data_IF_268145846273
#
_entry.id   IF_268145846273
#
_cell.length_a   1.000
_cell.length_b   1.000
_cell.length_c   1.000
_cell.angle_alpha   90.00
_cell.angle_beta   90.00
_cell.angle_gamma   90.00
#
_symmetry.space_group_name_H-M   'P 1'
#
loop_
_entity.id
_entity.type
_entity.pdbx_description
1 polymer ?
#
# COMPACT_ATOMS: atom_id res chain seq x y z
N UNK A 1 -12.05 -39.55 14.15
CA UNK A 1 -13.11 -38.86 13.53
C UNK A 1 -12.35 -36.94 13.92
N UNK A 2 -11.59 -36.71 13.25
CA UNK A 2 -10.22 -35.94 13.44
C UNK A 2 -10.15 -34.36 14.00
N UNK A 3 -9.21 -34.25 14.83
CA UNK A 3 -8.93 -32.96 15.50
C UNK A 3 -8.91 -31.81 14.56
N UNK A 4 -8.60 -31.66 13.52
CA UNK A 4 -8.35 -30.84 12.41
C UNK A 4 -9.60 -29.99 12.14
N UNK A 5 -10.75 -30.56 11.98
CA UNK A 5 -12.23 -30.29 11.31
C UNK A 5 -12.49 -28.97 12.82
N UNK A 6 -11.93 -29.47 13.74
CA UNK A 6 -13.09 -28.86 15.02
C UNK A 6 -11.69 -26.86 15.33
N UNK A 7 -10.29 -27.09 14.49
CA UNK A 7 -9.80 -25.68 14.37
C UNK A 7 -10.51 -24.53 13.22
N UNK A 8 -10.48 -25.36 12.29
CA UNK A 8 -11.16 -24.97 10.75
C UNK A 8 -13.00 -23.86 11.44
N UNK A 9 -13.72 -24.81 12.74
CA UNK A 9 -14.85 -24.07 12.61
C UNK A 9 -14.96 -23.49 13.74
N UNK A 10 -13.57 -23.03 14.91
CA UNK A 10 -12.99 -22.54 16.00
C UNK A 10 -12.79 -20.91 15.05
N UNK A 11 -12.16 -20.99 13.64
CA UNK A 11 -11.76 -20.00 13.39
C UNK A 11 -12.94 -18.88 12.57
N UNK A 12 -13.52 -20.17 11.82
CA UNK A 12 -14.65 -19.19 11.33
C UNK A 12 -15.52 -18.70 12.41
N UNK A 13 -16.05 -19.33 13.63
CA UNK A 13 -16.58 -18.95 14.64
C UNK A 13 -15.98 -17.80 15.43
N UNK A 14 -14.96 -17.30 15.28
CA UNK A 14 -13.77 -16.13 15.78
C UNK A 14 -14.34 -14.89 14.87
N UNK A 15 -13.93 -15.09 13.69
CA UNK A 15 -14.24 -13.85 12.53
C UNK A 15 -15.86 -13.48 12.79
N UNK A 16 -17.18 -14.40 13.13
CA UNK A 16 -18.38 -14.58 13.44
C UNK A 16 -18.63 -13.90 14.28
N UNK A 17 -18.20 -14.31 15.64
CA UNK A 17 -17.95 -14.09 17.16
C UNK A 17 -17.79 -12.53 17.26
N UNK A 18 -17.62 -11.73 16.80
CA UNK A 18 -16.67 -10.36 17.00
C UNK A 18 -17.63 -9.22 16.37
N UNK A 19 -18.06 -9.64 15.27
CA UNK A 19 -19.45 -9.02 14.66
C UNK A 19 -20.50 -8.59 15.37
N UNK A 20 -20.60 -8.18 16.38
CA UNK A 20 -21.59 -7.55 17.00
C UNK A 20 -23.20 -7.96 16.44
N UNK A 21 -23.79 -8.65 17.09
CA UNK A 21 -24.93 -9.04 16.96
C UNK A 21 -25.76 -9.18 15.39
N UNK A 22 -24.91 -9.35 14.35
CA UNK A 22 -25.20 -9.94 12.85
C UNK A 22 -24.96 -10.93 12.75
N UNK A 23 -26.46 -11.58 13.05
CA UNK A 23 -26.33 -13.21 12.53
C UNK A 23 -25.31 -13.45 10.90
N UNK A 24 -24.64 -14.40 10.38
CA UNK A 24 -24.28 -14.67 9.36
C UNK A 24 -25.51 -15.27 7.87
N UNK A 25 -26.84 -15.04 8.57
CA UNK A 25 -27.90 -15.83 8.03
C UNK A 25 -28.69 -15.07 7.06
N UNK A 26 -28.20 -14.26 6.72
CA UNK A 26 -28.79 -13.34 5.57
C UNK A 26 -27.79 -13.09 4.48
N UNK A 27 -26.93 -13.11 3.61
CA UNK A 27 -26.21 -12.40 2.69
C UNK A 27 -27.19 -11.65 2.00
N UNK A 28 -27.08 -10.15 1.70
CA UNK A 28 -27.62 -9.53 1.54
C UNK A 28 -28.31 -9.23 -0.05
N UNK A 29 -29.48 -9.28 -0.22
CA UNK A 29 -30.17 -9.74 -1.44
C UNK A 29 -29.95 -8.45 -2.68
N UNK A 30 -31.04 -8.83 -3.47
CA UNK A 30 -30.38 -7.54 -4.72
C UNK A 30 -30.86 -6.03 -4.83
N UNK A 31 -31.84 -6.28 -3.85
CA UNK A 31 -32.68 -5.06 -3.61
C UNK A 31 -31.42 -4.23 -2.55
N UNK A 32 -31.53 -4.66 -1.49
CA UNK A 32 -30.27 -4.43 -0.65
C UNK A 32 -28.78 -3.63 -1.28
N UNK A 33 -28.00 -5.04 -2.22
CA UNK A 33 -27.03 -4.47 -3.10
C UNK A 33 -27.13 -3.50 -3.75
N UNK A 34 -28.48 -2.68 -4.48
CA UNK A 34 -28.74 -2.15 -5.11
C UNK A 34 -28.60 -0.74 -3.89
N UNK A 35 -29.49 -0.73 -2.56
CA UNK A 35 -29.40 -0.03 -1.57
C UNK A 35 -27.41 0.29 -1.52
N UNK A 36 -26.65 -0.39 -1.70
CA UNK A 36 -25.07 -0.20 -1.21
C UNK A 36 -24.82 1.04 -1.93
N UNK A 37 -25.00 0.70 -3.50
CA UNK A 37 -24.59 1.56 -4.33
C UNK A 37 -25.91 2.85 -4.58
N UNK A 38 -26.56 3.12 -4.16
CA UNK A 38 -27.74 4.10 -3.90
C UNK A 38 -26.96 4.74 -2.73
N UNK A 39 -26.45 4.46 -1.19
CA UNK A 39 -26.04 4.91 -0.81
C UNK A 39 -24.52 5.74 -0.62
N UNK A 40 -23.93 5.71 -2.22
CA UNK A 40 -22.35 5.86 -2.47
C UNK A 40 -22.84 6.94 -3.68
N UNK A 41 -24.15 6.87 -4.19
CA UNK A 41 -24.27 7.73 -5.57
C UNK A 41 -25.58 8.89 -5.51
N UNK A 42 -25.97 9.18 -4.31
CA UNK A 42 -27.30 9.64 -4.04
C UNK A 42 -27.15 11.49 -4.38
N UNK A 43 -25.72 11.66 -5.46
CA UNK A 43 -25.67 13.18 -5.10
C UNK A 43 -24.75 13.70 -3.61
N UNK A 44 -24.99 14.72 -4.19
CA UNK A 44 -23.64 15.72 -3.05
C UNK A 44 -24.11 15.68 -1.79
N UNK A 45 -25.43 15.97 -1.71
CA UNK A 45 -26.24 15.81 0.06
C UNK A 45 -26.92 14.61 0.59
N UNK A 46 -26.90 13.53 -0.61
CA UNK A 46 -27.20 12.37 -0.13
C UNK A 46 -26.02 11.05 -0.23
N UNK A 47 -25.00 11.13 -0.62
CA UNK A 47 -23.63 10.17 -0.37
C UNK A 47 -23.25 9.96 0.62
N UNK A 48 -22.93 8.82 1.00
CA UNK A 48 -22.39 8.59 1.80
C UNK A 48 -21.54 7.40 1.92
N UNK A 49 -20.20 7.05 3.29
CA UNK A 49 -19.77 5.93 3.53
C UNK A 49 -20.43 5.01 3.63
N UNK A 50 -20.01 4.04 3.42
CA UNK A 50 -20.49 2.48 3.69
C UNK A 50 -20.07 2.36 5.27
N UNK A 51 -20.76 1.70 5.88
CA UNK A 51 -20.49 1.29 7.08
C UNK A 51 -19.28 -0.22 6.65
N UNK A 52 -18.83 -0.93 7.93
CA UNK A 52 -17.70 -2.14 7.47
C UNK A 52 -18.33 -3.14 7.23
N UNK A 53 -19.81 -2.82 7.79
CA UNK A 53 -20.57 -4.31 7.40
C UNK A 53 -21.34 -4.03 6.00
N UNK A 54 -21.47 -2.68 5.94
CA UNK A 54 -22.13 -2.69 4.20
C UNK A 54 -21.40 -3.08 3.21
N UNK A 55 -19.62 -2.52 3.42
CA UNK A 55 -18.40 -2.62 2.53
C UNK A 55 -18.28 -4.11 2.68
N UNK A 56 -18.25 -4.90 3.33
CA UNK A 56 -18.14 -6.62 3.62
C UNK A 56 -19.21 -6.82 2.74
N UNK A 57 -20.24 -6.66 2.94
CA UNK A 57 -21.55 -7.06 1.70
C UNK A 57 -21.61 -7.15 0.72
N UNK A 58 -20.96 -5.53 0.49
CA UNK A 58 -20.67 -5.09 -1.15
C UNK A 58 -19.70 -6.63 -1.93
N UNK A 59 -18.32 -6.95 -1.36
CA UNK A 59 -17.57 -7.72 -1.81
C UNK A 59 -18.65 -9.45 -1.48
N UNK A 60 -18.58 -9.43 -0.14
CA UNK A 60 -19.78 -10.88 -0.38
C UNK A 60 -20.92 -11.18 -1.65
N UNK A 61 -21.99 -9.92 -1.43
CA UNK A 61 -22.64 -10.13 -2.53
C UNK A 61 -22.33 -10.15 -3.62
N UNK A 62 -21.22 -9.59 -4.51
CA UNK A 62 -21.17 -9.78 -5.70
C UNK A 62 -20.18 -11.20 -5.42
N UNK A 63 -19.50 -11.26 -5.17
CA UNK A 63 -18.86 -13.07 -4.81
C UNK A 63 -20.34 -14.35 -5.00
N UNK A 64 -21.25 -14.00 -4.37
CA UNK A 64 -22.16 -14.67 -4.68
C UNK A 64 -23.48 -14.20 -5.64
N UNK A 65 -22.89 -13.23 -6.42
CA UNK A 65 -23.52 -13.54 -8.16
C UNK A 65 -24.40 -12.41 -7.84
N UNK A 66 -25.02 -12.09 -6.54
CA UNK A 66 -26.21 -11.03 -6.48
C UNK A 66 -26.11 -9.44 -6.76
N UNK A 67 -24.43 -9.05 -6.59
CA UNK A 67 -23.84 -7.76 -7.46
C UNK A 67 -23.43 -8.32 -8.68
N UNK A 68 -23.97 -7.23 -9.86
CA UNK A 68 -22.72 -7.41 -11.44
C UNK A 68 -21.58 -6.39 -10.98
N UNK A 69 -20.89 -7.24 -11.94
CA UNK A 69 -19.35 -5.94 -12.53
C UNK A 69 -19.72 -4.43 -12.57
N UNK A 70 -20.86 -4.44 -13.37
CA UNK A 70 -21.00 -3.14 -13.39
C UNK A 70 -21.29 -2.28 -11.80
N UNK A 71 -22.54 -2.90 -10.87
CA UNK A 71 -22.32 -2.13 -9.53
C UNK A 71 -21.60 -2.17 -8.88
N UNK A 72 -20.56 -3.15 -8.89
CA UNK A 72 -19.15 -3.25 -8.08
C UNK A 72 -18.19 -2.41 -8.60
N UNK A 73 -17.88 -2.40 -9.84
CA UNK A 73 -16.91 -1.03 -10.38
C UNK A 73 -17.44 0.41 -9.98
N UNK A 74 -18.78 0.76 -10.37
CA UNK A 74 -19.21 1.60 -9.78
C UNK A 74 -18.96 2.40 -8.64
N UNK A 75 -19.75 1.24 -7.48
CA UNK A 75 -19.08 1.77 -5.68
C UNK A 75 -17.61 1.43 -5.54
N UNK A 76 -16.57 1.31 -6.30
CA UNK A 76 -15.43 0.80 -6.34
C UNK A 76 -15.44 2.71 -6.41
N UNK A 77 -15.65 2.87 -7.93
CA UNK A 77 -15.24 4.39 -8.16
C UNK A 77 -15.65 5.89 -7.27
N UNK A 78 -17.29 5.30 -7.09
CA UNK A 78 -17.83 6.28 -6.09
C UNK A 78 -17.08 6.42 -4.96
N UNK A 79 -16.43 5.49 -4.31
CA UNK A 79 -15.59 5.46 -3.01
C UNK A 79 -13.99 6.33 -3.42
N UNK A 80 -13.85 5.56 -4.36
CA UNK A 80 -12.40 6.77 -5.20
C UNK A 80 -12.34 7.79 -5.25
N UNK A 81 -13.56 8.32 -5.88
CA UNK A 81 -13.90 9.83 -5.97
C UNK A 81 -14.13 10.42 -4.68
N UNK A 82 -15.17 10.10 -3.79
CA UNK A 82 -15.35 10.58 -2.10
C UNK A 82 -14.27 10.41 -1.25
N UNK A 83 -12.92 9.72 -1.80
CA UNK A 83 -12.03 9.57 -0.87
C UNK A 83 -12.82 8.44 0.34
N UNK A 84 -11.63 7.02 0.57
CA UNK A 84 -11.80 6.10 1.05
C UNK A 84 -12.07 6.19 2.97
N UNK A 85 -13.31 5.76 3.06
CA UNK A 85 -13.22 5.57 4.93
C UNK A 85 -12.37 4.23 5.20
N UNK A 86 -12.62 4.55 6.84
CA UNK A 86 -11.65 3.62 7.62
C UNK A 86 -12.28 2.25 7.16
N UNK A 87 -13.82 2.14 7.52
CA UNK A 87 -14.67 1.40 7.52
C UNK A 87 -14.56 0.45 6.19
N UNK A 88 -14.65 1.41 5.30
CA UNK A 88 -14.87 0.73 3.68
C UNK A 88 -13.29 -0.10 3.99
N UNK A 89 -12.33 0.55 4.17
CA UNK A 89 -11.15 -0.43 3.83
C UNK A 89 -11.56 -1.39 4.71
N UNK A 90 -11.51 -1.85 5.99
CA UNK A 90 -11.88 -2.65 6.67
C UNK A 90 -12.57 -3.69 6.65
N UNK A 91 -13.89 -3.26 5.61
CA UNK A 91 -14.82 -4.31 5.43
C UNK A 91 -14.62 -5.09 4.66
N UNK A 92 -14.00 -4.45 3.13
CA UNK A 92 -13.42 -4.64 2.08
C UNK A 92 -12.25 -5.82 2.97
N UNK A 93 -11.56 -5.79 3.08
CA UNK A 93 -10.05 -6.40 3.93
C UNK A 93 -10.44 -7.93 4.42
N UNK A 94 -11.51 -7.61 5.20
CA UNK A 94 -12.38 -8.92 6.21
C UNK A 94 -13.36 -9.84 4.92
N UNK A 95 -13.42 -9.01 4.28
CA UNK A 95 -14.47 -10.09 2.62
C UNK A 95 -13.22 -10.36 2.30
N UNK A 96 -12.14 -9.82 1.86
CA UNK A 96 -10.90 -10.26 0.72
C UNK A 96 -10.33 -11.92 1.90
N UNK A 97 -10.05 -11.54 3.25
CA UNK A 97 -9.68 -12.24 4.27
C UNK A 97 -10.40 -13.74 4.33
N UNK A 98 -11.88 -13.45 4.39
CA UNK A 98 -12.86 -14.51 4.17
C UNK A 98 -12.28 -15.45 3.21
N UNK A 99 -11.75 -15.05 2.00
CA UNK A 99 -11.57 -15.69 0.75
C UNK A 99 -10.37 -16.88 0.86
N UNK A 100 -9.40 -16.27 1.92
CA UNK A 100 -8.07 -16.53 1.85
C UNK A 100 -8.59 -18.43 2.73
N UNK A 101 -7.67 -19.18 2.12
CA UNK A 101 -7.96 -20.38 2.73
C UNK A 101 -7.19 -20.31 4.52
N UNK A 102 -7.90 -20.85 5.40
CA UNK A 102 -8.14 -21.62 6.41
C UNK A 102 -6.49 -21.76 6.71
N UNK A 103 -5.76 -22.56 6.28
CA UNK A 103 -4.51 -23.49 6.09
C UNK A 103 -3.42 -22.41 6.44
N UNK A 104 -3.66 -21.33 5.62
CA UNK A 104 -2.82 -20.10 5.86
C UNK A 104 -2.53 -19.31 7.14
N UNK A 105 -3.54 -19.54 8.01
CA UNK A 105 -3.50 -19.66 9.82
C UNK A 105 -2.89 -19.83 10.84
N UNK A 106 -2.73 -21.42 9.99
CA UNK A 106 -1.97 -22.36 10.70
C UNK A 106 -0.42 -22.55 10.46
N UNK A 107 0.23 -21.73 9.96
CA UNK A 107 1.61 -21.82 9.10
C UNK A 107 2.48 -20.95 10.49
N UNK A 108 1.94 -20.36 11.71
CA UNK A 108 2.29 -19.79 12.72
C UNK A 108 3.87 -18.84 12.17
N UNK A 109 2.84 -18.19 10.85
CA UNK A 109 3.71 -17.13 10.76
C UNK A 109 3.87 -15.78 11.26
N UNK A 110 5.60 -15.13 11.89
CA UNK A 110 5.44 -14.37 12.81
C UNK A 110 5.66 -13.12 12.45
N UNK A 111 5.43 -12.90 11.20
CA UNK A 111 5.90 -11.29 10.37
C UNK A 111 5.48 -11.39 8.64
N UNK A 112 4.13 -10.63 9.06
CA UNK A 112 3.43 -10.61 7.43
C UNK A 112 3.63 -8.79 6.60
N UNK A 113 4.63 -8.96 5.36
CA UNK A 113 5.00 -8.37 4.82
C UNK A 113 4.48 -8.54 3.10
N UNK A 114 3.48 -7.28 3.17
CA UNK A 114 2.64 -6.94 1.31
C UNK A 114 3.61 -6.38 1.13
N UNK A 115 3.62 -6.47 -0.34
CA UNK A 115 4.55 -5.79 -1.19
C UNK A 115 3.61 -5.61 -2.93
N UNK A 116 3.07 -4.73 -2.92
CA UNK A 116 2.37 -4.01 -4.25
C UNK A 116 2.20 -3.47 -4.82
N UNK A 117 3.19 -2.29 -3.86
CA UNK A 117 3.52 -1.25 -5.17
C UNK A 117 4.43 -1.05 -6.45
N UNK A 118 4.90 -1.98 -6.17
CA UNK A 118 6.46 -2.25 -7.08
C UNK A 118 7.12 -0.88 -6.92
N UNK A 119 9.00 -0.81 -7.09
CA UNK A 119 9.61 0.27 -7.61
C UNK A 119 9.69 1.13 -9.07
N UNK A 120 10.14 2.02 -9.20
CA UNK A 120 9.93 2.66 -10.87
C UNK A 120 11.09 2.57 -11.14
N UNK A 121 12.36 2.51 -10.12
CA UNK A 121 13.88 3.09 -10.49
C UNK A 121 14.69 2.42 -9.17
N UNK A 122 14.26 1.57 -8.27
CA UNK A 122 15.25 0.81 -7.77
C UNK A 122 15.23 -0.55 -7.26
N UNK A 123 15.93 -1.27 -6.64
CA UNK A 123 15.37 -2.63 -6.58
C UNK A 123 15.14 -2.71 -4.89
N UNK A 124 14.12 -3.82 -4.76
CA UNK A 124 13.55 -4.32 -3.44
C UNK A 124 14.49 -4.73 -2.58
N UNK A 125 15.43 -3.32 -1.68
CA UNK A 125 16.57 -3.65 -0.53
C UNK A 125 15.58 -4.60 0.33
N UNK A 126 13.94 -4.19 1.05
CA UNK A 126 13.86 -4.89 2.12
C UNK A 126 13.81 -6.76 1.87
N UNK A 127 14.34 -7.31 0.81
CA UNK A 127 14.51 -8.67 0.82
C UNK A 127 15.24 -9.11 1.59
N UNK A 128 16.48 -7.99 1.38
CA UNK A 128 17.42 -8.66 2.39
C UNK A 128 17.26 -8.59 4.31
N UNK A 129 16.47 -7.26 4.02
CA UNK A 129 15.81 -7.59 5.60
C UNK A 129 15.06 -8.27 6.44
N UNK A 130 14.16 -9.26 5.07
CA UNK A 130 13.50 -10.62 5.03
C UNK A 130 14.44 -11.42 5.46
N UNK A 131 16.06 -11.83 4.64
CA UNK A 131 16.26 -12.81 5.10
C UNK A 131 17.56 -12.97 5.85
N UNK A 132 17.96 -11.91 6.45
CA UNK A 132 18.94 -11.43 7.61
C UNK A 132 17.71 -11.70 8.91
N UNK A 133 16.11 -11.53 9.00
CA UNK A 133 15.25 -11.85 9.95
C UNK A 133 14.71 -13.55 9.88
N UNK A 134 14.10 -13.75 9.06
CA UNK A 134 14.62 -15.37 8.60
C UNK A 134 15.49 -16.52 9.04
N UNK A 135 17.07 -16.09 9.07
CA UNK A 135 17.81 -16.67 9.49
C UNK A 135 18.00 -16.33 11.15
N UNK A 136 17.34 -15.83 11.58
CA UNK A 136 17.03 -15.27 13.23
C UNK A 136 16.32 -15.83 13.65
N UNK A 137 15.32 -16.84 12.58
CA UNK A 137 14.19 -17.62 13.28
C UNK A 137 13.18 -17.49 13.36
N UNK A 138 12.69 -16.06 12.23
CA UNK A 138 11.43 -15.10 12.18
C UNK A 138 10.45 -16.54 10.84
N UNK A 139 9.00 -16.15 10.94
CA UNK A 139 8.46 -16.85 9.87
C UNK A 139 8.16 -15.97 9.29
N UNK A 140 8.24 -15.57 7.83
CA UNK A 140 8.13 -14.45 7.42
C UNK A 140 7.61 -14.52 6.18
N UNK A 141 6.03 -13.65 5.81
CA UNK A 141 5.16 -14.02 4.98
C UNK A 141 5.43 -13.10 3.96
N UNK A 142 6.23 -12.99 2.62
CA UNK A 142 5.53 -12.11 1.89
C UNK A 142 4.77 -12.24 0.92
N UNK A 143 4.05 -11.15 0.30
CA UNK A 143 3.16 -11.28 -0.18
C UNK A 143 2.83 -10.25 -1.30
N UNK A 144 2.06 -10.27 -2.78
CA UNK A 144 2.15 -9.32 -3.16
C UNK A 144 1.41 -9.59 -4.91
N UNK A 145 1.56 -8.87 -5.81
CA UNK A 145 1.30 -9.09 -7.14
C UNK A 145 2.14 -8.43 -8.37
N UNK A 146 3.03 -9.22 -9.34
CA UNK A 146 3.56 -8.78 -10.03
C UNK A 146 3.30 -8.76 -11.88
N UNK A 147 1.23 -8.71 -11.41
CA UNK A 147 1.08 -8.72 -13.19
C UNK A 147 0.21 -7.65 -13.26
N UNK A 148 -0.36 -6.68 -12.67
CA UNK A 148 -0.68 -5.76 -12.44
C UNK A 148 -0.22 -4.30 -13.08
N UNK A 149 0.79 -4.16 -12.00
CA UNK A 149 1.63 -2.87 -12.83
C UNK A 149 3.03 -3.19 -13.68
N UNK A 150 3.21 -3.23 -14.69
CA UNK A 150 3.74 -3.99 -15.63
C UNK A 150 5.50 -2.66 -15.70
N UNK A 151 5.00 -1.24 -15.80
CA UNK A 151 5.83 -0.41 -15.76
C UNK A 151 6.57 0.21 -14.66
N UNK A 152 5.92 -1.27 -13.39
CA UNK A 152 6.88 -1.28 -12.11
C UNK A 152 7.94 -2.14 -11.57
N UNK A 153 9.30 -2.03 -11.09
CA UNK A 153 9.84 -3.87 -10.55
C UNK A 153 9.17 -4.21 -9.34
N UNK A 154 8.68 -5.29 -9.66
CA UNK A 154 7.75 -5.71 -8.38
C UNK A 154 8.70 -6.81 -7.81
N UNK A 155 8.25 -7.11 -6.46
CA UNK A 155 8.99 -7.76 -5.47
C UNK A 155 9.37 -9.14 -6.13
N UNK A 156 7.91 -9.80 -7.09
CA UNK A 156 7.74 -10.99 -7.18
C UNK A 156 8.79 -11.28 -8.40
N UNK A 157 9.21 -10.62 -8.76
CA UNK A 157 10.39 -10.51 -10.09
C UNK A 157 11.77 -10.60 -9.77
N UNK A 158 11.79 -10.95 -8.82
CA UNK A 158 13.20 -10.77 -8.14
C UNK A 158 14.03 -11.55 -6.95
N UNK A 159 12.78 -12.27 -6.51
CA UNK A 159 12.70 -13.18 -5.83
C UNK A 159 13.60 -14.64 -5.55
N UNK A 160 13.82 -14.71 -6.71
CA UNK A 160 14.70 -15.41 -6.89
C UNK A 160 15.69 -15.56 -7.55
N UNK A 161 16.24 -14.30 -7.45
CA UNK A 161 17.62 -13.57 -7.44
C UNK A 161 18.32 -13.67 -5.89
N UNK A 162 17.55 -13.75 -5.18
CA UNK A 162 17.50 -14.10 -3.51
C UNK A 162 17.56 -15.06 -3.12
N UNK A 163 16.94 -16.35 -4.07
CA UNK A 163 16.64 -17.71 -3.63
C UNK A 163 15.69 -17.89 -2.65
N UNK A 164 14.51 -16.36 -3.00
CA UNK A 164 13.39 -16.79 -2.08
C UNK A 164 12.28 -17.30 -2.72
N UNK A 165 11.84 -18.87 -2.40
CA UNK A 165 10.70 -19.50 -2.97
C UNK A 165 9.52 -18.98 -3.03
N UNK A 166 9.09 -18.66 -4.38
CA UNK A 166 7.25 -18.93 -4.79
C UNK A 166 6.87 -19.73 -4.18
N UNK A 167 5.49 -19.79 -3.59
CA UNK A 167 4.87 -20.93 -3.15
C UNK A 167 3.46 -20.94 -3.44
N UNK A 168 2.67 -21.47 -3.82
CA UNK A 168 1.40 -21.41 -4.65
C UNK A 168 0.03 -22.39 -4.01
N UNK A 169 0.40 -22.76 -2.32
CA UNK A 169 -0.64 -22.94 -1.40
C UNK A 169 0.13 -22.99 0.15
N UNK A 170 -0.97 -23.23 1.31
CA UNK A 170 -0.27 -23.21 2.39
C UNK A 170 0.32 -24.09 2.86
N UNK A 171 -0.02 -25.39 1.89
CA UNK A 171 1.17 -26.53 2.30
C UNK A 171 2.56 -26.40 1.99
N UNK A 172 2.69 -26.03 0.62
CA UNK A 172 3.99 -25.48 0.18
C UNK A 172 4.73 -24.57 0.78
N UNK A 173 3.71 -23.65 1.32
CA UNK A 173 4.26 -22.08 1.96
C UNK A 173 4.92 -23.27 3.60
N UNK A 174 4.11 -24.01 4.39
CA UNK A 174 4.56 -24.60 5.22
C UNK A 174 5.75 -25.68 5.13
N UNK A 175 6.08 -26.08 3.99
CA UNK A 175 7.27 -27.19 4.13
C UNK A 175 8.70 -25.85 3.76
N UNK A 176 8.36 -24.91 2.79
CA UNK A 176 9.44 -23.47 2.73
C UNK A 176 9.47 -22.74 3.89
N UNK A 177 8.68 -22.07 5.01
CA UNK A 177 8.94 -21.52 6.25
C UNK A 177 9.42 -22.40 6.93
N UNK A 178 9.33 -23.72 7.27
CA UNK A 178 10.23 -24.67 7.93
C UNK A 178 11.40 -24.86 7.53
N UNK A 179 11.61 -24.47 6.52
CA UNK A 179 13.17 -24.98 5.92
C UNK A 179 13.49 -23.72 6.41
N UNK A 180 13.43 -22.65 5.58
CA UNK A 180 13.89 -20.92 5.28
C UNK A 180 13.78 -20.41 6.02
N UNK A 181 12.42 -20.31 6.77
CA UNK A 181 11.54 -18.88 7.37
C UNK A 181 11.08 -18.02 6.41
N UNK A 182 11.10 -18.53 4.83
CA UNK A 182 10.91 -17.26 4.74
C UNK A 182 10.31 -17.47 3.07
N UNK A 183 9.45 -17.41 2.78
CA UNK A 183 8.55 -17.47 1.15
C UNK A 183 7.73 -16.19 0.76
N UNK A 184 7.18 -16.21 -0.71
CA UNK A 184 7.06 -15.61 -1.06
C UNK A 184 5.26 -16.17 -2.11
N UNK A 185 4.14 -15.58 -2.12
CA UNK A 185 3.38 -15.76 -2.76
C UNK A 185 2.93 -14.57 -3.41
N UNK A 186 2.29 -14.98 -4.20
CA UNK A 186 1.24 -14.22 -5.33
C UNK A 186 -0.48 -13.51 -4.68
N UNK A 187 -0.60 -13.00 -4.63
CA UNK A 187 -2.01 -12.85 -4.50
C UNK A 187 -3.60 -13.50 -5.12
N UNK A 188 -3.13 -13.78 -6.50
CA UNK A 188 -3.73 -14.86 -6.93
C UNK A 188 -3.90 -15.89 -6.15
N UNK A 189 -3.12 -16.81 -5.13
CA UNK A 189 -2.64 -17.65 -4.99
C UNK A 189 -3.55 -17.63 -3.27
N UNK A 190 -3.51 -16.59 -3.18
CA UNK A 190 -4.21 -16.12 -1.76
C UNK A 190 -5.41 -15.80 -1.54
N UNK A 191 -6.27 -14.90 -2.52
CA UNK A 191 -7.78 -14.97 -3.02
C UNK A 191 -8.10 -15.00 -4.02
N UNK A 192 -9.61 -15.44 -4.08
CA UNK A 192 -10.07 -15.79 -5.65
C UNK A 192 -10.44 -13.91 -6.18
N UNK A 193 -10.07 -13.28 -5.14
CA UNK A 193 -10.71 -11.87 -5.62
C UNK A 193 -9.49 -11.13 -6.11
N UNK A 194 -8.20 -11.34 -6.02
CA UNK A 194 -7.15 -10.93 -6.63
C UNK A 194 -7.55 -10.89 -8.38
N UNK A 195 -8.02 -11.62 -8.74
CA UNK A 195 -7.89 -11.71 -10.36
C UNK A 195 -9.22 -11.04 -10.73
N UNK A 196 -10.43 -11.03 -10.11
CA UNK A 196 -11.62 -10.03 -10.17
C UNK A 196 -11.39 -8.70 -10.52
N UNK A 197 -10.18 -8.16 -9.20
CA UNK A 197 -9.92 -6.62 -9.49
C UNK A 197 -8.80 -6.32 -10.03
N UNK A 198 -7.97 -6.91 -10.42
CA UNK A 198 -7.03 -6.93 -11.43
C UNK A 198 -7.66 -6.95 -12.95
N UNK A 199 -8.87 -7.28 -13.29
CA UNK A 199 -9.27 -7.33 -14.75
C UNK A 199 -10.45 -5.93 -14.39
N UNK A 200 -11.30 -5.43 -12.92
CA UNK A 200 -11.51 -4.47 -12.85
C UNK A 200 -10.59 -3.38 -13.34
N UNK A 201 -9.52 -3.26 -12.49
CA UNK A 201 -8.25 -2.42 -12.67
C UNK A 201 -8.06 -2.08 -14.26
N UNK A 202 -7.76 -3.17 -14.63
CA UNK A 202 -7.36 -3.37 -16.10
C UNK A 202 -8.50 -2.35 -17.18
N UNK A 203 -9.66 -2.70 -16.58
CA UNK A 203 -10.89 -1.84 -17.48
C UNK A 203 -10.78 -0.60 -17.40
N UNK A 204 -10.94 0.26 -16.24
CA UNK A 204 -11.45 0.62 -15.71
C UNK A 204 -9.95 1.73 -15.80
N UNK A 205 -8.65 1.61 -15.64
CA UNK A 205 -7.51 1.92 -15.85
C UNK A 205 -7.45 3.17 -14.14
N UNK A 206 -7.75 2.80 -13.17
CA UNK A 206 -7.75 3.63 -11.83
C UNK A 206 -7.66 2.61 -10.79
N UNK A 207 -7.00 3.31 -10.26
CA UNK A 207 -7.17 1.92 -8.67
C UNK A 207 -8.04 2.18 -7.94
N UNK A 208 -8.72 1.56 -7.38
CA UNK A 208 -9.52 1.41 -6.14
C UNK A 208 -9.41 1.59 -4.47
N UNK A 209 -10.32 1.09 -3.57
CA UNK A 209 -9.78 0.89 -2.16
C UNK A 209 -9.28 -0.18 -2.43
N UNK A 210 -9.36 -1.51 -3.27
CA UNK A 210 -8.50 -2.69 -3.19
C UNK A 210 -7.28 -2.83 -2.82
N UNK A 211 -6.12 -1.82 -3.70
CA UNK A 211 -5.18 -1.56 -3.72
C UNK A 211 -4.87 -1.33 -2.02
N UNK A 212 -5.43 -0.60 -1.22
CA UNK A 212 -5.64 -0.40 0.21
C UNK A 212 -6.11 -1.72 0.79
N UNK A 213 -7.35 -1.84 0.57
CA UNK A 213 -7.51 -3.33 1.49
C UNK A 213 -6.62 -4.54 1.40
N UNK A 214 -5.86 -4.77 0.40
CA UNK A 214 -5.42 -5.95 0.23
C UNK A 214 -3.34 -5.94 0.80
N UNK A 215 -3.52 -4.86 1.07
CA UNK A 215 -1.77 -4.15 1.77
C UNK A 215 -2.43 -4.74 3.48
N UNK A 216 -3.82 -4.73 3.64
CA UNK A 216 -4.46 -4.96 4.98
C UNK A 216 -4.59 -6.62 5.65
N UNK A 217 -4.64 -7.42 4.83
CA UNK A 217 -4.78 -8.85 4.71
C UNK A 217 -4.69 -9.38 5.60
N UNK A 218 -3.18 -9.80 5.75
CA UNK A 218 -2.29 -10.49 7.02
C UNK A 218 -3.37 -11.89 6.87
N UNK A 219 -2.84 -13.11 5.54
CA UNK A 219 -3.49 -14.07 5.42
C UNK A 219 -3.39 -15.25 6.29
N UNK A 220 -1.85 -14.49 6.93
CA UNK A 220 -1.48 -15.91 7.98
C UNK A 220 -1.85 -15.87 9.74
N UNK A 221 -2.31 -14.49 10.11
CA UNK A 221 -3.02 -13.93 11.33
C UNK A 221 -1.26 -13.72 11.78
N UNK A 222 -0.26 -13.40 11.30
CA UNK A 222 0.64 -12.78 11.60
C UNK A 222 0.83 -12.38 13.00
N UNK A 223 1.69 -12.27 14.23
CA UNK A 223 1.59 -11.25 15.06
C UNK A 223 2.04 -10.13 14.58
N UNK A 224 2.78 -9.97 13.63
CA UNK A 224 3.60 -8.63 13.52
C UNK A 224 2.86 -8.39 11.92
N UNK A 225 2.66 -7.28 11.57
CA UNK A 225 2.50 -6.81 10.42
C UNK A 225 3.16 -5.40 10.04
N UNK A 226 3.48 -5.38 8.63
CA UNK A 226 4.36 -4.42 7.85
C UNK A 226 3.22 -3.58 6.98
N UNK A 227 2.81 -2.44 7.11
CA UNK A 227 1.67 -1.51 6.35
C UNK A 227 2.70 -0.07 5.89
N UNK A 228 2.55 0.02 4.99
CA UNK A 228 3.11 1.15 4.09
C UNK A 228 1.70 1.66 2.93
N UNK A 229 2.40 3.20 3.15
CA UNK A 229 0.80 3.87 2.01
C UNK A 229 2.41 4.76 1.16
N UNK A 230 1.96 5.86 0.29
CA UNK A 230 2.47 6.27 -0.66
C UNK A 230 2.20 7.55 -0.57
N UNK A 231 0.99 7.88 0.16
CA UNK A 231 1.39 9.92 -0.21
C UNK A 231 1.38 10.49 1.47
N UNK A 232 1.75 11.65 2.06
CA UNK A 232 1.44 12.06 3.17
C UNK A 232 -0.14 11.86 3.46
N UNK A 233 -0.33 12.02 4.86
CA UNK A 233 -1.65 12.24 5.64
C UNK A 233 -2.44 10.89 5.68
N UNK A 234 -1.90 9.98 5.10
CA UNK A 234 -2.55 8.52 5.28
C UNK A 234 -2.24 7.79 6.43
N UNK A 235 -1.00 8.09 7.23
CA UNK A 235 -1.07 7.73 8.46
C UNK A 235 -2.75 6.78 9.04
N UNK A 236 -2.90 8.58 9.59
CA UNK A 236 -3.98 8.25 10.61
C UNK A 236 -5.37 7.64 9.76
N UNK A 237 -5.11 7.47 8.86
CA UNK A 237 -6.52 6.27 7.87
C UNK A 237 -5.97 4.97 8.08
N UNK A 238 -4.69 4.83 7.83
CA UNK A 238 -4.25 3.67 8.19
C UNK A 238 -4.19 2.80 9.99
N UNK A 239 -4.36 4.00 10.55
CA UNK A 239 -3.94 3.40 11.59
C UNK A 239 -5.66 2.78 12.61
N UNK A 240 -6.60 3.56 11.83
CA UNK A 240 -7.84 3.66 12.16
C UNK A 240 -8.18 2.26 11.48
N UNK A 241 -7.69 2.14 10.27
CA UNK A 241 -8.53 0.59 9.79
C UNK A 241 -7.50 -0.41 10.78
N UNK A 242 -5.71 -0.29 11.13
CA UNK A 242 -5.78 -1.25 12.04
C UNK A 242 -6.69 -1.48 13.45
N UNK A 243 -7.12 -0.43 14.01
CA UNK A 243 -7.91 -0.62 15.12
C UNK A 243 -9.33 -0.80 15.05
N UNK A 244 -9.83 -0.36 13.98
CA UNK A 244 -11.11 -1.49 13.33
C UNK A 244 -11.24 -3.20 12.75
N UNK A 245 -10.03 -3.41 12.52
CA UNK A 245 -9.49 -5.38 11.98
C UNK A 245 -9.26 -5.93 13.19
N UNK A 246 -8.27 -5.42 14.43
CA UNK A 246 -8.54 -5.76 15.90
C UNK A 246 -9.67 -6.16 16.27
N UNK A 247 -10.34 -5.80 15.66
CA UNK A 247 -11.83 -6.33 16.92
C UNK A 247 -12.55 -7.17 16.02
N UNK A 248 -12.44 -8.01 14.65
CA UNK A 248 -12.71 -9.03 14.10
C UNK A 248 -11.42 -10.00 13.65
N UNK A 249 -10.06 -9.98 13.84
CA UNK A 249 -8.93 -10.83 13.71
C UNK A 249 -8.05 -10.93 14.63
N UNK A 250 -7.11 -11.95 14.65
CA UNK A 250 -6.32 -11.92 16.26
C UNK A 250 -5.46 -10.74 16.17
N UNK A 251 -5.40 -10.69 17.30
CA UNK A 251 -4.29 -9.78 17.94
C UNK A 251 -2.54 -9.69 17.23
N UNK A 252 -2.58 -8.04 16.47
CA UNK A 252 -1.38 -8.27 16.10
C UNK A 252 -0.82 -6.75 15.91
N UNK A 253 0.93 -6.47 15.78
CA UNK A 253 0.78 -5.20 15.98
C UNK A 253 0.94 -4.62 14.84
N UNK A 254 1.39 -3.83 13.98
CA UNK A 254 1.22 -3.09 13.24
C UNK A 254 2.32 -2.16 12.81
N UNK A 255 2.98 -2.25 11.83
CA UNK A 255 3.89 -0.70 11.59
C UNK A 255 3.39 -0.32 10.17
N UNK A 256 3.28 1.13 10.94
CA UNK A 256 2.52 1.91 9.70
C UNK A 256 3.80 3.02 9.39
N UNK A 257 3.80 3.04 8.18
CA UNK A 257 5.13 4.13 7.10
C UNK A 257 4.64 5.03 6.20
N UNK A 258 5.19 5.92 5.72
CA UNK A 258 4.90 5.94 4.49
C UNK A 258 6.30 5.69 3.48
N UNK A 259 5.89 4.09 2.73
CA UNK A 259 6.86 3.54 1.49
C UNK A 259 7.55 4.22 0.79
N UNK A 260 9.19 3.40 0.62
CA UNK A 260 10.06 4.27 -0.08
C UNK A 260 9.46 4.04 -1.84
N UNK A 261 8.95 4.63 -2.28
CA UNK A 261 8.15 4.52 -3.71
C UNK A 261 6.86 4.18 -3.62
N UNK A 262 6.31 3.72 -2.81
CA UNK A 262 5.23 2.92 -1.90
C UNK A 262 5.74 1.72 -1.31
N UNK A 263 6.69 0.64 -1.84
CA UNK A 263 7.01 -0.12 -1.19
C UNK A 263 6.78 0.00 0.29
N UNK A 264 6.78 -1.64 0.86
CA UNK A 264 6.92 -2.21 2.35
C UNK A 264 9.03 -1.20 3.07
N UNK A 265 9.28 -0.60 2.67
CA UNK A 265 10.52 -0.23 2.67
C UNK A 265 10.91 1.34 3.15
N UNK A 266 11.82 1.26 4.48
CA UNK A 266 11.84 2.95 4.63
C UNK A 266 12.87 3.28 3.64
N UNK A 267 12.61 4.86 3.15
CA UNK A 267 13.59 5.70 2.15
C UNK A 267 14.73 5.99 3.13
N UNK A 268 15.76 6.25 3.07
CA UNK A 268 17.15 6.74 4.24
C UNK A 268 17.21 8.26 3.89
N UNK A 269 16.81 8.30 2.79
CA UNK A 269 17.11 9.91 2.30
C UNK A 269 16.44 10.88 3.07
N UNK A 270 15.49 10.44 3.79
CA UNK A 270 14.37 11.45 4.65
C UNK A 270 14.28 10.96 6.14
N UNK A 271 14.11 11.83 6.61
CA UNK A 271 13.24 11.32 7.87
C UNK A 271 11.92 10.93 7.62
N UNK A 272 11.58 9.65 8.62
CA UNK A 272 10.04 8.44 8.61
C UNK A 272 9.85 8.49 9.82
N UNK A 273 8.37 9.24 9.60
CA UNK A 273 7.19 8.96 10.77
C UNK A 273 6.79 7.62 10.62
N UNK A 274 6.93 6.69 11.95
CA UNK A 274 7.17 5.51 12.16
C UNK A 274 5.49 5.69 13.19
N UNK A 275 4.41 4.74 12.63
CA UNK A 275 3.02 4.66 13.89
C UNK A 275 3.50 3.11 14.25
N UNK A 276 2.72 2.71 15.54
CA UNK A 276 3.01 0.99 15.45
C UNK A 276 1.60 1.06 16.38
N UNK A 277 0.33 0.11 16.25
CA UNK A 277 -0.72 -0.14 16.75
C UNK A 277 -1.26 -1.65 16.95
N UNK A 278 -1.93 -1.97 17.51
CA UNK A 278 -1.77 -1.11 19.15
C UNK A 278 -0.47 -1.28 19.56
N UNK A 279 -0.64 -0.21 20.87
CA UNK A 279 0.72 -0.54 21.63
C UNK A 279 0.31 -0.45 23.01
N UNK A 280 0.48 -1.58 23.68
CA UNK A 280 0.45 -1.91 25.33
C UNK A 280 1.85 -2.16 25.30
N UNK A 281 1.99 -1.81 27.22
CA UNK A 281 3.03 -2.64 27.61
C UNK A 281 4.20 -1.64 27.71
N UNK A 282 4.40 0.19 27.92
CA UNK A 282 5.25 0.54 28.71
C UNK A 282 4.81 2.07 29.81
N UNK A 283 4.95 2.02 30.73
CA UNK A 283 5.05 3.14 31.74
C UNK A 283 5.32 4.16 30.75
N UNK A 284 4.48 5.13 30.46
CA UNK A 284 4.50 6.53 29.90
C UNK A 284 6.14 7.42 29.58
N UNK A 285 6.78 7.29 30.63
CA UNK A 285 8.05 8.14 31.03
C UNK A 285 8.90 7.95 30.26
N UNK A 286 9.72 7.24 29.82
CA UNK A 286 10.92 7.37 28.85
C UNK A 286 10.74 7.27 27.60
N UNK A 287 11.29 8.18 26.97
CA UNK A 287 12.22 8.75 25.76
C UNK A 287 11.12 9.76 24.91
N UNK A 288 10.48 10.68 24.63
CA UNK A 288 9.68 11.69 23.55
C UNK A 288 8.76 11.47 22.90
N UNK A 289 8.30 10.20 23.58
CA UNK A 289 7.04 9.66 23.00
C UNK A 289 5.38 10.73 23.51
N UNK A 290 4.69 10.71 22.37
CA UNK A 290 3.18 11.10 22.40
C UNK A 290 2.64 10.10 21.79
N UNK A 291 2.23 9.98 22.69
CA UNK A 291 0.72 7.84 22.56
C UNK A 291 -0.33 8.88 22.87
N UNK A 292 -1.16 8.97 22.03
CA UNK A 292 -3.04 8.83 22.06
C UNK A 292 -2.91 7.80 21.47
N UNK A 293 -4.18 6.83 22.04
CA UNK A 293 -4.99 5.88 22.09
C UNK A 293 -4.22 4.54 21.05
N UNK A 294 -3.24 4.26 22.01
CA UNK A 294 -2.64 3.12 21.81
C UNK A 294 -1.81 2.82 20.35
N UNK A 295 -0.75 3.93 20.16
CA UNK A 295 -0.46 4.06 18.80
C UNK A 295 1.22 5.17 19.89
N UNK A 296 2.03 4.40 19.25
CA UNK A 296 3.21 4.35 18.99
C UNK A 296 3.95 5.58 18.36
N UNK A 297 4.31 6.78 18.13
CA UNK A 297 4.91 7.33 17.24
C UNK A 297 6.15 7.74 17.66
N UNK A 298 7.06 7.59 16.35
CA UNK A 298 8.35 7.42 16.19
C UNK A 298 9.12 7.95 15.33
N UNK A 299 10.12 9.33 14.95
CA UNK A 299 10.67 10.12 13.84
C UNK A 299 12.27 8.81 13.85
N UNK A 300 11.61 8.25 12.83
CA UNK A 300 13.06 7.22 12.52
C UNK A 300 13.71 8.40 11.52
N UNK A 301 15.06 9.14 12.08
CA UNK A 301 15.73 9.77 11.27
C UNK A 301 16.22 9.24 9.64
N UNK A 302 16.34 10.20 8.82
CA UNK A 302 17.46 10.26 7.83
C UNK A 302 18.93 9.34 7.74
N UNK A 303 19.01 8.11 6.87
CA UNK A 303 20.63 8.01 7.34
C UNK A 303 21.25 8.28 6.09
N UNK A 304 20.91 8.81 4.92
CA UNK A 304 21.43 9.08 3.70
C UNK A 304 21.36 10.83 3.34
N UNK A 305 21.20 11.43 4.80
CA UNK A 305 21.92 13.12 4.20
C UNK A 305 22.46 13.73 3.36
N UNK A 306 23.75 12.79 3.03
CA UNK A 306 24.78 13.25 2.24
C UNK A 306 24.73 12.38 1.09
N UNK A 307 24.59 11.79 0.72
CA UNK A 307 24.68 10.81 -0.25
C UNK A 307 24.66 11.69 -1.98
N UNK A 308 25.42 12.00 -2.38
CA UNK A 308 25.36 12.72 -3.63
C UNK A 308 26.53 11.68 -5.01
N UNK A 309 25.35 11.67 -5.91
CA UNK A 309 25.58 10.49 -7.14
C UNK A 309 24.19 10.41 -7.83
N UNK A 310 24.66 10.15 -9.10
CA UNK A 310 23.28 9.70 -9.89
C UNK A 310 22.82 8.97 -9.33
N UNK A 311 21.41 8.59 -9.64
CA UNK A 311 20.60 7.65 -9.33
C UNK A 311 20.74 6.61 -10.25
N UNK A 312 21.37 5.42 -9.63
CA UNK A 312 21.20 4.47 -11.01
C UNK A 312 19.89 3.76 -10.65
N UNK A 313 19.62 3.89 -12.25
CA UNK A 313 18.20 3.46 -12.35
C UNK A 313 18.30 1.71 -12.04
N UNK A 314 16.91 1.16 -11.50
CA UNK A 314 16.53 -0.28 -11.15
C UNK A 314 17.00 -0.85 -13.17
N UNK A 315 16.50 0.09 -14.11
CA UNK A 315 16.31 -0.48 -15.71
C UNK A 315 18.30 -0.50 -15.82
N UNK A 316 19.10 -0.07 -15.36
CA UNK A 316 20.24 -0.25 -14.88
C UNK A 316 20.88 -1.61 -14.47
N UNK A 317 20.13 -1.96 -13.51
CA UNK A 317 20.38 -2.47 -12.22
C UNK A 317 19.51 -4.13 -12.83
N UNK A 318 20.66 -5.01 -13.07
CA UNK A 318 19.59 -6.28 -13.03
C UNK A 318 19.32 -7.07 -12.37
N UNK A 319 18.79 -8.03 -11.90
CA UNK A 319 18.03 -8.90 -10.67
C UNK A 319 19.60 -9.80 -10.15
N UNK A 320 20.37 -9.91 -11.25
CA UNK A 320 21.51 -10.42 -10.39
C UNK A 320 22.50 -9.64 -9.95
N UNK A 321 22.18 -8.05 -9.60
CA UNK A 321 22.89 -7.17 -8.67
C UNK A 321 22.55 -8.02 -7.47
N UNK A 322 21.63 -8.07 -7.35
CA UNK A 322 21.08 -8.78 -5.80
C UNK A 322 22.17 -9.80 -5.63
N UNK A 323 22.58 -10.62 -6.05
CA UNK A 323 23.43 -11.99 -5.82
C UNK A 323 24.63 -11.88 -5.42
N UNK A 324 25.17 -10.31 -6.18
CA UNK A 324 26.70 -9.83 -5.87
C UNK A 324 26.87 -9.40 -4.45
N UNK A 325 25.49 -8.88 -3.96
CA UNK A 325 25.41 -8.47 -2.09
C UNK A 325 25.47 -9.21 -1.28
N UNK A 326 25.29 -10.48 -1.38
CA UNK A 326 24.99 -11.93 -1.02
C UNK A 326 26.01 -13.02 -0.98
N UNK A 327 26.92 -12.59 -1.92
CA UNK A 327 28.78 -13.08 -2.33
C UNK A 327 27.67 -15.03 -2.68
N UNK A 328 28.92 -15.11 -3.74
CA UNK A 328 28.76 -16.30 -4.42
C UNK A 328 28.54 -17.70 -3.27
N UNK A 329 28.88 -17.54 -2.47
CA UNK A 329 28.67 -19.02 -1.18
C UNK A 329 26.77 -18.95 -1.23
N UNK A 330 25.97 -19.17 -2.41
CA UNK A 330 25.04 -19.72 -1.90
C UNK A 330 24.78 -21.26 -2.71
N UNK A 331 24.49 -21.59 -1.53
CA UNK A 331 24.23 -23.34 -2.25
C UNK A 331 22.55 -23.51 -2.87
N UNK A 332 22.08 -22.41 -2.66
CA UNK A 332 20.77 -22.35 -3.21
C UNK A 332 20.17 -20.94 -4.58
N UNK A 333 21.55 -21.17 -5.21
CA UNK A 333 21.08 -20.52 -6.92
C UNK A 333 20.07 -21.83 -7.54
N UNK A 334 19.16 -21.32 -7.93
CA UNK A 334 18.20 -22.35 -8.83
C UNK A 334 19.08 -22.09 -10.02
N UNK A 335 19.15 -23.66 -10.59
CA UNK A 335 19.59 -23.68 -11.77
C UNK A 335 19.23 -23.30 -13.22
N UNK A 336 18.63 -22.18 -12.97
CA UNK A 336 17.55 -21.59 -14.25
C UNK A 336 18.20 -19.87 -14.44
N UNK A 337 19.20 -19.33 -13.18
CA UNK A 337 19.89 -18.22 -13.20
C UNK A 337 20.86 -18.32 -15.06
N UNK A 338 20.39 -18.22 -15.53
CA UNK A 338 21.50 -17.82 -16.73
C UNK A 338 22.76 -17.42 -16.34
N UNK A 339 23.78 -18.70 -16.82
CA UNK A 339 25.14 -18.31 -17.09
C UNK A 339 25.52 -16.66 -17.56
N UNK A 340 25.09 -15.69 -16.58
CA UNK A 340 25.68 -14.31 -17.30
C UNK A 340 27.06 -14.10 -17.16
N UNK A 341 27.40 -13.39 -17.64
CA UNK A 341 28.96 -13.01 -18.21
C UNK A 341 29.34 -12.06 -16.93
N UNK A 342 29.60 -13.20 -15.74
CA UNK A 342 30.23 -11.87 -14.58
C UNK A 342 31.03 -10.87 -15.22
N UNK A 343 32.10 -10.65 -15.86
CA UNK A 343 32.80 -9.95 -16.84
C UNK A 343 32.06 -8.47 -16.90
N UNK A 344 31.17 -8.39 -17.33
CA UNK A 344 30.15 -7.03 -18.06
C UNK A 344 29.45 -6.67 -16.44
N UNK A 345 29.03 -7.08 -15.47
CA UNK A 345 28.43 -6.38 -14.22
C UNK A 345 30.04 -6.21 -13.35
N UNK A 346 31.01 -5.67 -13.81
CA UNK A 346 32.16 -5.92 -13.03
C UNK A 346 32.46 -4.70 -11.59
N UNK A 347 31.73 -3.68 -12.14
CA UNK A 347 31.71 -1.89 -11.23
C UNK A 347 30.54 -2.13 -10.63
N UNK A 348 30.61 -2.42 -9.39
CA UNK A 348 29.52 -2.47 -8.49
C UNK A 348 30.08 -0.95 -7.84
N UNK A 349 28.27 -0.21 -8.14
CA UNK A 349 28.71 1.27 -7.92
C UNK A 349 28.54 1.26 -6.01
N UNK A 350 29.89 2.06 -5.20
CA UNK A 350 30.01 2.30 -4.42
C UNK A 350 28.86 2.78 -3.88
N UNK A 351 27.99 3.96 -4.32
CA UNK A 351 26.80 4.17 -4.10
C UNK A 351 25.75 3.70 -4.19
N UNK A 352 25.17 2.52 -4.78
CA UNK A 352 24.25 2.10 -4.47
C UNK A 352 24.39 0.83 -3.68
N UNK A 353 25.48 0.11 -3.38
CA UNK A 353 26.33 -0.39 -1.83
C UNK A 353 25.78 0.33 -0.78
N UNK A 354 26.43 2.02 -0.64
CA UNK A 354 25.63 2.31 0.27
C UNK A 354 24.33 2.63 0.43
N UNK A 355 23.87 2.87 -0.65
CA UNK A 355 21.99 3.19 -0.37
C UNK A 355 21.71 1.91 -0.39
N UNK A 356 21.66 0.32 -0.63
CA UNK A 356 21.30 -0.70 0.12
C UNK A 356 21.29 -0.49 1.45
N UNK A 357 22.68 -0.63 1.95
CA UNK A 357 23.06 -0.66 3.30
C UNK A 357 22.13 0.09 4.61
N UNK A 358 21.42 1.78 3.99
CA UNK A 358 21.19 2.21 4.32
C UNK A 358 19.70 2.23 4.41
N UNK A 359 18.90 1.65 3.31
CA UNK A 359 17.60 1.18 3.14
C UNK A 359 17.31 -0.24 4.40
N UNK A 360 17.97 -0.99 4.02
CA UNK A 360 18.36 -2.04 4.99
C UNK A 360 18.67 -1.92 6.55
N UNK A 361 19.18 -1.05 7.07
CA UNK A 361 19.18 -0.64 8.30
C UNK A 361 18.45 0.11 8.66
N UNK A 362 18.08 0.96 8.08
CA UNK A 362 16.59 2.25 8.20
C UNK A 362 15.53 0.74 8.68
N UNK A 363 15.04 0.10 7.35
CA UNK A 363 14.23 -0.81 7.29
C UNK A 363 14.20 -1.64 9.00
N UNK A 364 15.42 -2.36 9.01
CA UNK A 364 15.97 -3.22 9.91
C UNK A 364 15.38 -2.66 11.48
N UNK A 365 15.49 -1.58 11.83
CA UNK A 365 15.88 -0.30 12.55
C UNK A 365 13.94 -0.28 12.97
N UNK A 366 13.53 -0.25 12.07
CA UNK A 366 11.48 -0.17 12.01
C UNK A 366 11.56 -1.40 12.28
N UNK A 367 11.61 -2.24 11.59
CA UNK A 367 11.11 -3.92 12.16
C UNK A 367 11.40 -4.14 13.22
N UNK A 368 12.59 -3.73 14.08
CA UNK A 368 12.90 -4.20 15.58
C UNK A 368 12.31 -3.07 16.57
N UNK A 369 11.65 -2.41 16.00
CA UNK A 369 10.75 -1.29 16.83
C UNK A 369 9.66 -2.04 17.00
N UNK A 370 9.81 -2.64 15.97
CA UNK A 370 7.71 -3.11 15.80
C UNK A 370 7.74 -4.39 16.43
N UNK A 371 8.93 -5.26 16.51
CA UNK A 371 8.96 -6.47 17.41
C UNK A 371 9.60 -6.50 18.87
N UNK A 372 10.22 -5.23 19.14
CA UNK A 372 10.90 -5.03 20.22
C UNK A 372 10.01 -3.73 21.33
N UNK A 373 8.78 -3.06 21.47
CA UNK A 373 8.28 -2.21 22.02
C UNK A 373 8.64 -1.47 22.65
N UNK A 374 9.91 -2.06 23.73
CA UNK A 374 10.56 -1.56 24.76
C UNK A 374 11.99 -0.99 24.38
N UNK A 375 12.33 -1.81 23.23
CA UNK A 375 13.73 -0.81 22.20
C UNK A 375 13.64 0.45 22.47
N UNK A 376 14.75 1.15 22.59
CA UNK A 376 14.99 2.29 22.31
C UNK A 376 15.44 2.45 20.18
N UNK A 377 14.94 3.87 19.91
CA UNK A 377 15.10 4.02 18.54
C UNK A 377 16.80 4.01 17.92
N UNK A 378 17.76 3.98 19.37
CA UNK A 378 19.20 4.16 19.28
C UNK A 378 19.71 2.32 19.32
N UNK A 379 19.13 1.59 20.20
CA UNK A 379 19.38 0.44 20.42
C UNK A 379 19.06 -0.50 18.87
N UNK A 380 17.67 -0.13 18.39
CA UNK A 380 17.37 -0.83 17.14
C UNK A 380 17.96 -0.26 15.97
N UNK A 381 19.01 1.11 16.09
CA UNK A 381 19.66 1.01 14.83
C UNK A 381 20.55 0.36 15.12
N UNK A 382 21.82 0.34 16.39
CA UNK A 382 22.59 -0.53 17.07
C UNK A 382 22.33 -1.88 16.65
N UNK A 383 21.65 -2.52 16.75
CA UNK A 383 21.30 -3.78 16.49
C UNK A 383 20.76 -4.37 14.67
N UNK A 384 20.28 -3.28 14.17
CA UNK A 384 20.17 -3.28 12.69
C UNK A 384 21.62 -3.04 12.18
N UNK A 385 22.11 -2.53 12.51
CA UNK A 385 23.34 -2.16 11.85
C UNK A 385 24.47 -3.56 11.77
N UNK A 386 24.32 -3.94 12.93
CA UNK A 386 25.38 -5.03 13.49
C UNK A 386 24.54 -6.61 12.64
N UNK A 387 23.23 -6.51 12.79
CA UNK A 387 22.18 -7.94 11.89
C UNK A 387 22.89 -7.67 10.24
N UNK A 388 23.23 -6.41 10.01
CA UNK A 388 23.09 -6.26 8.15
C UNK A 388 24.98 -6.33 8.10
N UNK A 389 25.64 -5.80 9.18
CA UNK A 389 27.20 -6.64 8.91
C UNK A 389 27.07 -7.79 9.35
N UNK A 390 26.59 -8.66 10.08
CA UNK A 390 26.66 -10.07 10.17
C UNK A 390 26.05 -11.00 9.10
N UNK A 391 24.99 -10.46 8.80
CA UNK A 391 24.51 -10.98 7.60
C UNK A 391 24.89 -10.82 5.83
N UNK A 392 26.11 -9.61 5.50
CA UNK A 392 25.65 -9.24 4.26
C UNK A 392 27.41 -8.29 3.97
N UNK A 393 28.55 -9.64 4.38
CA UNK A 393 29.55 -9.07 4.55
C UNK A 393 30.05 -8.69 3.42
N UNK A 394 29.55 -9.37 1.82
CA UNK A 394 29.51 -8.81 0.65
C UNK A 394 29.43 -7.77 0.17
N UNK A 395 27.80 -7.15 1.41
CA UNK A 395 27.37 -6.16 0.54
C UNK A 395 28.37 -4.67 0.96
N UNK A 396 29.20 -5.08 2.52
CA UNK A 396 29.94 -4.06 3.55
C UNK A 396 31.49 -4.20 2.42
N UNK A 397 32.00 -4.65 2.08
CA UNK A 397 33.30 -4.87 1.75
C UNK A 397 33.85 -4.17 1.38
N UNK A 398 33.33 -3.05 0.21
CA UNK A 398 33.83 -2.28 0.09
C UNK A 398 32.92 -0.52 0.39
N UNK A 399 32.41 -0.92 1.17
CA UNK A 399 32.21 0.69 1.66
C UNK A 399 33.07 1.44 2.57
N UNK A 400 33.95 0.78 3.23
CA UNK A 400 34.74 0.84 4.25
C UNK A 400 36.51 1.33 3.53
N UNK A 401 36.35 1.87 2.37
CA UNK A 401 37.09 3.23 1.62
C UNK A 401 37.02 4.59 1.32
N UNK A 402 37.80 5.17 2.82
CA UNK A 402 37.60 6.75 2.27
C UNK A 402 37.16 7.11 0.90
N UNK A 403 38.16 7.06 0.34
CA UNK A 403 38.77 7.22 -1.07
C UNK A 403 37.56 7.30 -2.61
N UNK A 404 36.96 6.41 -2.03
CA UNK A 404 35.51 6.07 -3.59
C UNK A 404 34.36 7.00 -3.44
N UNK A 405 34.04 7.78 -2.24
CA UNK A 405 33.16 9.11 -2.24
C UNK A 405 33.40 10.20 -3.14
N UNK A 406 32.81 9.97 -4.33
CA UNK A 406 32.63 10.59 -4.91
C UNK A 406 31.86 11.96 -5.04
N UNK A 407 32.89 13.13 -5.07
CA UNK A 407 32.37 14.59 -4.89
C UNK A 407 31.22 14.87 -6.05
N UNK A 408 30.96 16.57 -5.83
CA UNK A 408 29.50 16.68 -4.82
C UNK A 408 28.60 16.47 -6.37
N UNK A 409 27.46 16.65 -6.61
CA UNK A 409 26.48 17.13 -7.08
C UNK A 409 25.12 18.41 -6.48
N UNK A 410 25.42 18.78 -6.89
CA UNK A 410 23.64 19.51 -6.76
C UNK A 410 22.21 19.45 -7.39
N UNK A 411 21.39 19.66 -5.75
CA UNK A 411 20.21 18.83 -6.49
C UNK A 411 19.72 20.25 -7.43
N UNK A 412 19.44 19.51 -8.79
CA UNK A 412 18.10 19.76 -9.46
C UNK A 412 17.00 19.97 -9.24
N UNK A 413 16.56 20.85 -8.75
CA UNK A 413 15.27 20.53 -8.10
C UNK A 413 14.40 20.18 -8.60
N UNK A 414 14.15 19.03 -8.31
CA UNK A 414 12.66 18.35 -8.71
C UNK A 414 11.87 17.29 -7.55
N UNK A 415 12.65 17.03 -6.60
CA UNK A 415 12.17 16.38 -5.28
C UNK A 415 11.09 17.38 -4.41
N UNK A 416 10.44 18.06 -4.82
CA UNK A 416 9.48 18.29 -4.65
C UNK A 416 8.38 17.86 -3.86
N UNK A 417 8.69 17.75 -2.50
CA UNK A 417 7.68 17.24 -1.45
C UNK A 417 6.20 17.86 -1.68
N UNK A 418 5.33 16.97 -2.19
CA UNK A 418 3.81 17.52 -2.65
C UNK A 418 4.07 18.07 -4.76
N UNK A 419 3.95 16.72 -4.96
CA UNK A 419 3.22 16.76 -6.08
C UNK A 419 1.58 15.88 -6.03
N UNK A 420 0.32 16.36 -6.41
CA UNK A 420 -0.70 15.44 -5.85
C UNK A 420 0.16 14.65 -7.16
N UNK A 421 -0.53 13.01 -7.36
CA UNK A 421 -0.94 12.95 -8.61
C UNK A 421 -1.72 13.34 -9.38
N UNK A 422 -1.31 13.99 -10.34
CA UNK A 422 -2.75 14.30 -11.37
C UNK A 422 -3.70 13.31 -11.74
N UNK A 423 -4.47 14.07 -10.81
CA UNK A 423 -5.73 12.76 -11.28
C UNK A 423 -5.91 12.54 -12.79
N UNK A 424 -5.11 11.73 -13.66
CA UNK A 424 -5.36 11.51 -15.44
C UNK A 424 -6.61 11.34 -15.54
N UNK A 425 -7.17 12.62 -16.00
CA UNK A 425 -8.49 12.87 -16.72
C UNK A 425 -7.46 12.11 -17.85
N UNK A 426 -8.14 11.35 -19.01
CA UNK A 426 -8.02 11.07 -20.13
C UNK A 426 -6.94 10.89 -21.26
N UNK A 427 -5.87 10.56 -20.95
CA UNK A 427 -4.46 11.04 -21.46
C UNK A 427 -5.02 11.24 -22.73
N UNK A 428 -4.49 12.07 -23.26
CA UNK A 428 -4.81 13.29 -25.16
C UNK A 428 -4.35 12.13 -26.07
N UNK A 429 -5.60 11.67 -26.79
CA UNK A 429 -5.69 11.04 -28.43
C UNK A 429 -5.23 11.76 -28.99
N UNK A 430 -3.89 12.43 -29.39
CA UNK A 430 -3.46 13.15 -30.59
C UNK A 430 -2.60 12.30 -31.50
N UNK A 431 -4.10 11.91 -32.05
CA UNK A 431 -3.80 12.60 -34.08
C UNK A 431 -5.35 12.02 -34.72
N UNK A 432 -5.79 13.10 -35.11
CA UNK A 432 -6.26 13.60 -36.53
C UNK A 432 -6.93 12.33 -37.22
N UNK A 433 -8.46 12.29 -37.49
CA UNK A 433 -8.81 12.31 -38.99
C UNK A 433 -9.93 13.58 -38.82
N UNK A 434 -9.84 14.53 -40.17
CA UNK A 434 -10.78 15.25 -40.42
C UNK A 434 -12.13 14.67 -40.55
N UNK A 435 -13.15 15.48 -40.12
CA UNK A 435 -14.24 15.43 -40.77
C UNK A 435 -14.87 16.65 -40.18
N UNK A 436 -15.37 17.49 -41.26
CA UNK A 436 -15.67 18.78 -41.76
C UNK A 436 -16.66 19.45 -41.34
N UNK A 437 -16.91 20.66 -40.74
CA UNK A 437 -18.04 21.36 -40.87
C UNK A 437 -19.18 21.62 -42.01
N UNK A 438 -20.13 20.67 -41.92
CA UNK A 438 -21.50 21.46 -42.42
C UNK A 438 -22.80 21.38 -41.32
N UNK A 439 -23.78 22.28 -40.96
CA UNK A 439 -24.45 23.37 -41.93
C UNK A 439 -24.31 24.39 -40.79
N UNK A 440 -24.54 25.34 -41.19
CA UNK A 440 -25.63 26.22 -40.93
C UNK A 440 -26.49 26.53 -41.39
N UNK A 441 -27.69 26.40 -41.14
CA UNK A 441 -29.08 27.20 -41.72
C UNK A 441 -29.06 28.50 -41.18
N UNK A 442 -29.09 29.07 -42.42
CA UNK A 442 -29.85 30.40 -42.64
C UNK A 442 -31.49 29.83 -43.01
N UNK A 443 -32.23 31.20 -42.38
CA UNK A 443 -33.43 31.40 -42.93
C UNK A 443 -33.84 32.64 -43.24
N UNK A 444 -33.66 33.45 -43.97
CA UNK A 444 -34.06 34.81 -43.87
C UNK A 444 -35.61 34.76 -45.06
N UNK A 445 -36.49 35.34 -44.38
CA UNK A 445 -37.23 36.36 -45.67
C UNK A 445 -38.10 37.11 -44.30
N UNK A 446 -38.35 38.07 -45.52
CA UNK A 446 -38.46 39.36 -44.93
C UNK A 446 -39.98 40.02 -44.74
N UNK A 447 -39.89 41.16 -44.18
CA UNK A 447 -41.23 42.38 -44.73
C UNK A 447 -42.29 42.93 -43.09
N UNK A 448 -41.75 44.56 -43.56
CA UNK A 448 -42.62 45.39 -43.02
C UNK A 448 -42.62 45.80 -41.14
N UNK A 449 -41.80 47.31 -41.53
CA UNK A 449 -41.91 47.69 -40.31
C UNK A 449 -43.07 49.14 -40.11
N UNK A 450 -43.44 49.92 -39.61
CA UNK A 450 -43.13 50.68 -38.10
C UNK A 450 -43.65 51.18 -37.30
N UNK A 451 -43.18 51.60 -36.23
CA UNK A 451 -43.54 52.89 -35.86
C UNK A 451 -43.08 53.44 -34.20
N UNK A 452 -42.31 53.81 -34.55
CA UNK A 452 -42.12 55.42 -33.10
C UNK A 452 -42.31 55.96 -31.79
N UNK A 453 -41.86 55.62 -30.80
CA UNK A 453 -41.63 56.99 -30.08
C UNK A 453 -40.31 56.83 -28.46
N UNK A 454 -39.56 57.95 -29.18
CA UNK A 454 -39.16 59.15 -27.69
C UNK A 454 -39.27 58.61 -26.27
N UNK A 455 -38.24 58.69 -25.31
CA UNK A 455 -38.02 58.77 -24.18
C UNK A 455 -38.51 60.01 -23.41
N UNK A 456 -39.14 60.47 -22.58
CA UNK A 456 -37.46 61.01 -21.44
C UNK A 456 -37.61 60.79 -20.02
N UNK A 457 -36.40 61.51 -19.55
CA UNK A 457 -35.63 60.99 -18.13
C UNK A 457 -36.89 61.94 -17.65
N UNK A 458 -37.09 61.81 -15.93
CA UNK A 458 -37.30 62.45 -14.80
C UNK A 458 -36.30 61.70 -14.01
N UNK A 459 -35.44 62.85 -13.33
CA UNK A 459 -34.97 63.42 -12.01
C UNK A 459 -36.13 63.67 -10.64
N UNK A 460 -36.02 62.97 -9.43
CA UNK A 460 -34.88 63.12 -8.15
C UNK A 460 -35.26 63.69 -7.38
N UNK A 461 -34.92 63.01 -6.11
CA UNK A 461 -34.67 63.71 -4.53
C UNK A 461 -35.35 62.95 -3.38
N UNK A 462 -34.25 62.09 -2.69
CA UNK A 462 -34.30 62.01 -0.94
C UNK A 462 -34.91 62.13 -0.21
N UNK A 463 -34.83 61.64 0.73
CA UNK A 463 -34.34 62.07 2.28
C UNK A 463 -34.76 60.57 2.98
N UNK A 464 -33.42 60.32 4.00
CA UNK A 464 -33.34 60.72 5.16
C UNK A 464 -33.98 60.26 6.17
N UNK A 465 -33.77 59.10 6.96
CA UNK A 465 -33.25 58.94 8.21
C UNK A 465 -35.01 58.30 9.41
N UNK A 466 -33.95 57.31 10.25
CA UNK A 466 -33.61 57.13 11.20
C UNK A 466 -33.76 55.69 12.37
N UNK A 467 -32.74 54.83 12.57
CA UNK A 467 -33.18 54.38 13.87
C UNK A 467 -33.82 53.64 14.68
N UNK A 468 -33.50 52.53 14.78
CA UNK A 468 -32.64 51.75 15.69
C UNK A 468 -33.36 50.77 16.79
N UNK A 469 -32.46 49.51 16.85
CA UNK A 469 -32.65 48.69 17.67
C UNK A 469 -33.58 47.70 17.92
N UNK A 470 -33.65 46.39 18.33
CA UNK A 470 -33.11 45.60 19.70
C UNK A 470 -32.29 44.47 19.47
N UNK A 471 -31.43 43.89 19.80
CA UNK A 471 -31.12 42.16 20.10
C UNK A 471 -32.08 41.59 21.21
N UNK A 472 -32.19 40.37 20.93
CA UNK A 472 -32.47 39.51 21.63
C UNK A 472 -31.96 38.28 21.15
#
# INVERSE_FOLDING_TARGET
>A
MDKANLCAVSTSNLLMGHIGSCKPDKLIDKAGYIKLIQALGRGKKGSRSLSLNESFQLIQGFKFGIGTAAQLSAALMLMRVRGESAEEIAGVTLALKQSVDPQWQSLNITLDWPCYAGKRDQLPYMLFCAKALAKQGERILIHGDNRVLHHRHHVGDVIQALGIVEVNSAAEAQVILDRDGLCYVNADKLTAFADTFKDLHQQLGLRSLYQTAIRCLNPGNAQLNIRSYFHGGLASLHVKVAKLLAQYVPASRVLIFKGYQGEAEINPRCSTKLFISPWQDIDCQSAGVSGEDEVLSINLPTALDMLRGDKLLAKHLSANWLTTLIGSNTEYLPTKVATVDVEKETVIDTNERVRAKAVIESTLSAVNLLKNPSLTLTDARRQAEHLTEQSFAYLIRDIKSPELMNSPERIDSSERVDSPEQVNSPELIDSLELIDRLEQRDSSDSINSPETKQVPKLTSRNKQEESANAHY
#
